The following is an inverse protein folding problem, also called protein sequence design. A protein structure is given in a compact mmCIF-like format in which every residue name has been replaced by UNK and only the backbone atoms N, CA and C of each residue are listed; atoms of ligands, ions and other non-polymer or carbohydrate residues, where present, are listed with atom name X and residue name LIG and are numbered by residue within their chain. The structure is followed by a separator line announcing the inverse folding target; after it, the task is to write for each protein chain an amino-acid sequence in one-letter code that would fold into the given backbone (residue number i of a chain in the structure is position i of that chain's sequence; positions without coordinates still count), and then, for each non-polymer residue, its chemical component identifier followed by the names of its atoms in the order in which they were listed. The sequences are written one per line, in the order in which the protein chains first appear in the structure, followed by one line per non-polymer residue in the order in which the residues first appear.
data_IF_552917875350
#
_entry.id   IF_552917875350
#
_cell.length_a   1.000
_cell.length_b   1.000
_cell.length_c   1.000
_cell.angle_alpha   90.00
_cell.angle_beta   90.00
_cell.angle_gamma   90.00
#
_symmetry.space_group_name_H-M   'P 1'
#
loop_
_entity.id
_entity.type
_entity.pdbx_description
1 polymer ?
#
# COMPACT_ATOMS: atom_id res chain seq x y z
N UNK A 1 13.23 -5.36 3.55
CA UNK A 1 11.93 -5.47 2.59
C UNK A 1 10.38 -4.95 3.15
N UNK A 2 9.53 -4.72 2.25
CA UNK A 2 8.45 -4.14 2.87
C UNK A 2 7.62 -4.91 2.64
N UNK A 3 7.25 -6.20 1.58
CA UNK A 3 6.25 -6.94 1.58
C UNK A 3 5.63 -8.16 3.60
N UNK A 4 4.72 -7.91 3.55
CA UNK A 4 4.16 -8.17 5.20
C UNK A 4 4.49 -6.97 5.99
N UNK A 5 4.87 -6.12 5.51
CA UNK A 5 5.00 -4.69 6.46
C UNK A 5 3.18 -4.19 6.69
N UNK A 6 2.79 -3.56 7.49
CA UNK A 6 1.52 -3.41 7.79
C UNK A 6 1.45 -1.71 7.85
N UNK A 7 0.87 -0.99 7.05
CA UNK A 7 0.90 0.58 6.42
C UNK A 7 -0.49 0.87 6.89
N UNK A 8 -0.15 2.25 7.08
CA UNK A 8 -1.47 3.36 7.24
C UNK A 8 -1.80 3.74 5.98
N UNK A 9 -2.97 4.28 4.96
CA UNK A 9 -3.09 4.99 4.13
C UNK A 9 -3.56 5.99 4.50
N UNK A 10 -3.13 7.46 3.34
CA UNK A 10 -3.56 8.54 3.82
C UNK A 10 -5.23 8.75 3.97
N UNK A 11 -5.71 7.79 3.24
CA UNK A 11 -7.58 8.14 3.44
C UNK A 11 -7.86 7.06 4.64
N UNK A 12 -7.09 6.73 5.55
CA UNK A 12 -7.82 5.92 6.99
C UNK A 12 -7.81 4.67 6.95
N UNK A 13 -7.43 4.03 6.00
CA UNK A 13 -7.57 2.78 5.58
C UNK A 13 -5.46 2.23 5.92
N UNK A 14 -6.37 1.06 6.63
CA UNK A 14 -5.08 0.31 7.04
C UNK A 14 -4.89 -1.49 6.62
N UNK A 15 -3.57 -1.46 5.95
CA UNK A 15 -3.59 -3.02 5.36
C UNK A 15 -2.17 -3.47 5.70
N UNK A 16 -1.58 -4.83 4.46
CA UNK A 16 -0.65 -4.85 4.66
C UNK A 16 0.42 -4.83 2.87
N UNK A 17 1.12 -4.61 2.97
CA UNK A 17 1.75 -4.68 1.35
C UNK A 17 2.22 -6.08 1.34
N UNK A 18 1.40 -5.98 0.40
CA UNK A 18 1.45 -7.61 -0.33
C UNK A 18 2.12 -7.50 -1.76
N UNK A 19 2.04 -6.58 -2.70
CA UNK A 19 3.41 -6.72 -3.55
C UNK A 19 3.92 -5.38 -3.97
N UNK A 20 5.65 -5.67 -4.47
CA UNK A 20 5.97 -4.18 -4.72
C UNK A 20 6.65 -4.20 -6.18
N UNK A 21 5.82 -3.39 -7.10
CA UNK A 21 6.32 -3.21 -8.59
C UNK A 21 7.62 -2.91 -8.31
N UNK A 22 8.59 -3.80 -9.85
CA UNK A 22 9.94 -2.95 -9.53
C UNK A 22 10.16 -2.03 -10.04
N UNK A 23 9.12 -1.21 -11.13
CA UNK A 23 8.46 -0.09 -11.77
C UNK A 23 8.53 1.13 -10.54
N UNK A 24 7.72 0.86 -9.47
CA UNK A 24 7.55 1.44 -8.70
C UNK A 24 7.09 1.39 -7.42
N UNK A 25 8.40 1.63 -7.05
CA UNK A 25 8.45 1.06 -5.54
C UNK A 25 8.36 1.15 -4.55
N UNK A 26 7.93 2.84 -4.69
CA UNK A 26 7.43 3.85 -3.90
C UNK A 26 5.28 3.27 -4.14
N UNK A 27 4.90 2.92 -4.62
CA UNK A 27 3.74 2.70 -4.64
C UNK A 27 3.43 1.52 -4.92
N UNK A 28 3.31 0.43 -3.61
CA UNK A 28 3.02 -1.05 -3.47
C UNK A 28 1.84 -1.67 -3.28
N UNK A 29 1.20 -2.51 -3.68
CA UNK A 29 -0.04 -2.76 -3.49
C UNK A 29 -0.17 -3.26 -2.15
N UNK A 30 -1.50 -2.64 -1.56
CA UNK A 30 -2.20 -2.83 -0.71
C UNK A 30 -3.45 -3.86 -0.11
N UNK A 31 -2.93 -4.69 0.78
CA UNK A 31 -4.30 -5.54 1.29
C UNK A 31 -5.21 -5.29 2.19
N UNK A 32 -6.23 -4.20 2.35
CA UNK A 32 -7.05 -3.89 3.16
C UNK A 32 -8.40 -4.36 3.78
N UNK A 33 -7.95 -5.22 4.31
CA UNK A 33 -9.09 -6.67 4.71
C UNK A 33 -9.72 -7.52 3.53
N UNK A 34 -10.45 -7.23 2.77
CA UNK A 34 -11.21 -7.81 1.21
C UNK A 34 -11.09 -7.26 0.23
N UNK A 35 -10.46 -6.04 0.36
CA UNK A 35 -9.73 -5.32 -0.69
C UNK A 35 -8.43 -5.25 -1.48
N UNK A 36 -8.08 -5.03 -2.44
CA UNK A 36 -6.45 -4.83 -2.87
C UNK A 36 -6.85 -3.09 -3.17
N UNK A 37 -5.71 -2.10 -3.12
CA UNK A 37 -5.72 -1.17 -3.23
C UNK A 37 -4.26 -1.05 -3.61
N UNK A 38 -4.41 -0.69 -5.50
CA UNK A 38 -2.93 -0.47 -5.84
C UNK A 38 -2.91 0.89 -6.04
N UNK A 39 -1.68 1.24 -4.93
CA UNK A 39 -1.23 3.05 -5.29
C UNK A 39 -0.85 3.43 -6.61
N UNK A 40 -0.15 2.49 -7.49
CA UNK A 40 0.38 2.27 -8.78
C UNK A 40 -0.83 3.13 -9.91
N UNK A 41 -1.95 2.67 -9.39
CA UNK A 41 -3.44 3.21 -10.29
C UNK A 41 -3.95 4.38 -9.58
N UNK A 42 -3.80 4.28 -8.17
CA UNK A 42 -4.18 5.70 -7.17
C UNK A 42 -3.80 6.47 -6.65
N UNK A 43 -3.50 7.35 -7.24
CA UNK A 43 -2.60 8.19 -7.16
C UNK A 43 -2.41 9.16 -5.74
N UNK A 44 -3.89 9.34 -5.56
CA UNK A 44 -4.74 10.22 -4.89
C UNK A 44 -4.82 9.64 -3.10
N UNK A 45 -3.91 8.30 -3.36
CA UNK A 45 -3.65 7.55 -1.77
C UNK A 45 -2.33 7.61 -1.50
N UNK A 46 -2.08 7.49 -0.53
CA UNK A 46 0.01 6.87 -0.83
C UNK A 46 -0.20 6.32 0.88
N UNK A 47 1.27 5.79 0.98
CA UNK A 47 1.31 5.53 2.23
C UNK A 47 1.64 6.55 3.31
N UNK A 48 0.65 6.56 4.38
CA UNK A 48 0.95 7.67 5.77
C UNK A 48 1.81 7.38 5.93
N UNK A 49 2.06 6.00 7.15
CA UNK A 49 3.49 5.61 8.05
C UNK A 49 3.16 4.39 7.89
N UNK A 50 3.76 3.11 8.24
CA UNK A 50 4.74 2.35 8.48
C UNK A 50 3.68 2.25 10.02
N UNK A 51 3.92 0.91 10.30
CA UNK A 51 2.69 0.36 12.03
C UNK A 51 3.41 -0.46 12.34
#
# INVERSE_FOLDING_TARGET
TYIGQRVRLTNGQEGDVVFISPQQLSRPMIKCGDTFVDLSKQKDIAIERLL
#
